data_IF_286588879220
#
_entry.id   IF_286588879220
#
_cell.length_a   1.000
_cell.length_b   1.000
_cell.length_c   1.000
_cell.angle_alpha   90.00
_cell.angle_beta   90.00
_cell.angle_gamma   90.00
#
_symmetry.space_group_name_H-M   'P 1'
#
loop_
_entity.id
_entity.type
_entity.pdbx_description
1 polymer ?
#
# COMPACT_ATOMS: atom_id res chain seq x y z
N UNK A 1 -37.93 3.60 38.10
CA UNK A 1 -39.12 2.77 37.06
C UNK A 1 -38.84 2.71 35.64
N UNK A 2 -37.00 3.25 35.26
CA UNK A 2 -37.11 2.52 34.20
C UNK A 2 -36.44 0.97 33.51
N UNK A 3 -35.96 0.46 35.24
CA UNK A 3 -35.04 -0.26 35.67
C UNK A 3 -35.78 -2.31 35.74
N UNK A 4 -36.93 -1.86 36.32
CA UNK A 4 -38.26 -2.46 36.31
C UNK A 4 -38.76 -3.03 34.90
N UNK A 5 -39.15 -2.66 34.40
CA UNK A 5 -39.56 -2.59 32.49
C UNK A 5 -38.40 -3.47 31.80
N UNK A 6 -37.16 -3.11 31.77
CA UNK A 6 -36.55 -3.14 31.30
C UNK A 6 -36.15 -4.98 32.14
N UNK A 7 -36.40 -5.44 33.01
CA UNK A 7 -36.13 -6.34 33.69
C UNK A 7 -37.31 -7.45 33.41
N UNK A 8 -38.53 -7.21 32.87
CA UNK A 8 -39.63 -7.71 32.34
C UNK A 8 -39.49 -8.27 31.14
N UNK A 9 -38.93 -7.50 30.40
CA UNK A 9 -38.36 -7.38 28.66
C UNK A 9 -37.83 -8.10 28.58
N UNK A 10 -36.57 -8.59 29.53
CA UNK A 10 -35.25 -9.46 29.06
C UNK A 10 -35.97 -10.98 29.43
N UNK A 11 -36.42 -10.88 30.64
CA UNK A 11 -37.60 -12.18 31.33
C UNK A 11 -38.34 -12.71 30.32
N UNK A 12 -38.93 -12.01 29.79
CA UNK A 12 -40.10 -12.97 28.97
C UNK A 12 -39.88 -13.34 27.56
N UNK A 13 -39.32 -13.00 26.89
CA UNK A 13 -38.54 -13.40 25.33
C UNK A 13 -37.29 -14.10 25.43
N UNK A 14 -37.01 -15.38 24.76
CA UNK A 14 -36.37 -16.26 24.78
C UNK A 14 -35.29 -15.88 23.82
N UNK A 15 -35.60 -14.87 23.54
CA UNK A 15 -34.86 -14.32 21.99
C UNK A 15 -33.78 -13.18 22.51
N UNK A 16 -33.90 -12.60 23.64
CA UNK A 16 -33.05 -11.61 24.54
C UNK A 16 -32.00 -12.40 25.36
N UNK A 17 -31.93 -13.52 25.36
CA UNK A 17 -31.10 -14.41 26.12
C UNK A 17 -30.54 -14.53 24.58
N UNK A 18 -31.03 -15.15 23.59
CA UNK A 18 -29.99 -15.25 22.36
C UNK A 18 -29.23 -14.51 22.05
N UNK A 19 -29.31 -13.28 21.80
CA UNK A 19 -28.60 -11.87 21.64
C UNK A 19 -27.72 -11.37 21.92
N UNK A 20 -27.86 -11.55 23.93
CA UNK A 20 -27.09 -11.09 24.62
C UNK A 20 -26.24 -12.60 24.62
N UNK A 21 -26.03 -13.73 24.55
CA UNK A 21 -25.45 -14.61 24.48
C UNK A 21 -24.41 -14.77 22.83
N UNK A 22 -24.89 -14.28 21.81
CA UNK A 22 -24.33 -13.83 20.27
C UNK A 22 -23.18 -12.91 20.92
N UNK A 23 -23.74 -11.39 21.19
CA UNK A 23 -22.61 -10.70 21.74
C UNK A 23 -21.59 -11.41 22.85
N UNK A 24 -22.49 -11.94 24.28
CA UNK A 24 -21.26 -12.69 24.86
C UNK A 24 -20.40 -13.26 23.97
N UNK A 25 -20.47 -14.02 23.04
CA UNK A 25 -19.91 -14.98 22.36
C UNK A 25 -18.76 -14.29 21.95
N UNK A 26 -19.42 -12.85 20.66
CA UNK A 26 -18.24 -12.27 20.20
C UNK A 26 -17.07 -11.85 21.30
N UNK A 27 -17.72 -11.40 22.44
CA UNK A 27 -17.40 -10.53 23.64
C UNK A 27 -15.85 -11.21 24.15
N UNK A 28 -16.12 -12.74 24.09
CA UNK A 28 -15.61 -14.05 25.20
C UNK A 28 -14.34 -14.30 24.26
N UNK A 29 -14.79 -14.96 22.72
CA UNK A 29 -13.73 -14.61 21.44
C UNK A 29 -13.08 -13.68 20.83
N UNK A 30 -13.00 -12.24 21.20
CA UNK A 30 -12.23 -11.40 21.04
C UNK A 30 -11.10 -10.80 22.37
N UNK A 31 -11.96 -11.60 23.38
CA UNK A 31 -11.55 -10.96 24.79
C UNK A 31 -10.66 -12.77 25.02
N UNK A 32 -10.72 -13.27 24.10
CA UNK A 32 -9.96 -14.97 24.45
C UNK A 32 -8.64 -15.27 23.75
N UNK A 33 -8.95 -14.46 22.51
CA UNK A 33 -8.07 -14.45 21.14
C UNK A 33 -6.86 -13.36 21.31
N UNK A 34 -6.95 -12.13 22.33
CA UNK A 34 -6.22 -11.57 22.94
C UNK A 34 -5.10 -12.40 24.09
N UNK A 35 -5.58 -13.24 24.42
CA UNK A 35 -5.16 -13.68 25.72
C UNK A 35 -4.19 -15.20 25.32
N UNK A 36 -4.52 -15.79 24.02
CA UNK A 36 -4.47 -17.02 24.08
C UNK A 36 -4.13 -17.75 22.68
N UNK A 37 -4.11 -16.56 21.36
CA UNK A 37 -4.38 -16.99 20.57
C UNK A 37 -4.83 -18.12 19.53
N UNK A 38 -6.33 -17.72 19.62
CA UNK A 38 -7.22 -18.85 19.59
C UNK A 38 -6.99 -19.69 17.91
N UNK A 39 -7.47 -20.67 17.54
CA UNK A 39 -7.07 -21.77 16.07
C UNK A 39 -7.95 -21.00 15.37
N UNK A 40 -7.52 -20.88 14.22
CA UNK A 40 -8.25 -20.27 13.01
C UNK A 40 -9.14 -20.56 12.56
N UNK A 41 -9.24 -22.19 12.76
CA UNK A 41 -10.64 -22.85 12.68
C UNK A 41 -11.64 -21.94 13.26
N UNK A 42 -11.91 -21.82 14.24
CA UNK A 42 -13.21 -21.07 14.63
C UNK A 42 -13.08 -19.53 14.48
N UNK A 43 -12.86 -18.86 13.13
CA UNK A 43 -12.96 -17.80 12.73
C UNK A 43 -13.06 -18.55 11.11
N UNK A 44 -12.83 -19.23 10.93
CA UNK A 44 -13.60 -20.27 9.70
C UNK A 44 -15.15 -20.63 9.75
N UNK A 45 -15.17 -20.90 11.16
CA UNK A 45 -16.72 -21.81 11.86
C UNK A 45 -17.38 -20.07 11.95
N UNK A 46 -16.86 -19.17 12.15
CA UNK A 46 -17.35 -17.90 13.10
C UNK A 46 -17.89 -16.93 11.08
N UNK A 47 -17.21 -16.95 10.07
CA UNK A 47 -17.68 -16.54 8.94
C UNK A 47 -18.86 -16.75 8.53
N UNK A 48 -19.13 -18.50 7.94
CA UNK A 48 -19.78 -19.14 7.66
C UNK A 48 -21.31 -18.86 8.80
N UNK A 49 -20.94 -19.13 9.66
CA UNK A 49 -22.23 -19.04 10.91
C UNK A 49 -22.36 -17.08 10.51
N UNK A 50 -21.37 -16.54 10.57
CA UNK A 50 -21.98 -15.09 10.55
C UNK A 50 -22.91 -14.88 9.04
N UNK A 51 -22.27 -15.05 8.14
CA UNK A 51 -23.08 -15.22 6.92
C UNK A 51 -24.23 -15.87 7.08
N UNK A 52 -24.34 -17.01 7.37
CA UNK A 52 -25.73 -17.89 7.61
C UNK A 52 -26.74 -17.14 8.72
N UNK A 53 -25.77 -16.54 9.64
CA UNK A 53 -26.61 -15.69 10.72
C UNK A 53 -27.25 -14.89 10.24
N UNK A 54 -26.34 -13.93 9.06
CA UNK A 54 -26.71 -12.86 8.40
C UNK A 54 -27.69 -12.81 7.52
N UNK A 55 -27.90 -13.97 6.98
CA UNK A 55 -28.66 -14.32 5.63
C UNK A 55 -29.81 -15.01 6.23
N UNK A 56 -30.06 -15.63 7.37
CA UNK A 56 -30.94 -16.21 8.33
C UNK A 56 -31.79 -14.49 8.81
N UNK A 57 -31.55 -14.19 9.39
CA UNK A 57 -31.39 -12.69 10.12
C UNK A 57 -32.31 -12.04 8.89
N UNK A 58 -31.73 -11.57 7.27
CA UNK A 58 -31.94 -11.42 6.42
C UNK A 58 -33.12 -12.07 5.87
N UNK A 59 -33.60 -13.01 5.43
CA UNK A 59 -34.60 -13.71 5.41
C UNK A 59 -35.55 -13.92 6.51
N UNK A 60 -35.36 -14.07 7.71
CA UNK A 60 -36.16 -13.80 8.69
C UNK A 60 -36.49 -12.26 9.03
N UNK A 61 -35.36 -11.33 9.06
CA UNK A 61 -36.48 -9.70 8.92
C UNK A 61 -37.51 -9.97 7.64
N UNK A 62 -37.02 -10.82 6.30
CA UNK A 62 -37.85 -10.15 5.28
C UNK A 62 -39.00 -11.68 5.26
N UNK A 63 -38.99 -12.54 6.40
CA UNK A 63 -39.66 -13.52 6.70
C UNK A 63 -40.63 -12.74 7.88
N UNK A 64 -40.58 -12.17 8.88
CA UNK A 64 -40.91 -11.11 9.88
C UNK A 64 -41.94 -9.83 9.11
N UNK A 65 -41.06 -10.13 8.28
CA UNK A 65 -41.67 -8.67 7.18
C UNK A 65 -42.41 -8.73 5.92
N UNK A 66 -42.67 -10.60 5.99
CA UNK A 66 -43.93 -11.46 5.68
C UNK A 66 -45.02 -11.57 6.01
N UNK A 67 -44.59 -11.96 7.78
CA UNK A 67 -46.03 -12.73 8.78
C UNK A 67 -46.45 -11.29 9.27
N UNK A 68 -46.09 -10.81 9.60
CA UNK A 68 -46.30 -9.55 10.18
C UNK A 68 -46.81 -8.29 10.04
N UNK A 69 -46.28 -8.27 8.42
CA UNK A 69 -46.54 -6.98 7.64
C UNK A 69 -47.65 -7.25 6.64
N UNK A 70 -47.84 -8.13 6.42
CA UNK A 70 -49.07 -8.99 4.91
C UNK A 70 -50.17 -8.61 5.52
N UNK A 71 -50.73 -7.79 6.67
CA UNK A 71 -51.97 -7.45 6.84
C UNK A 71 -52.56 -6.16 6.64
N UNK A 72 -51.98 -5.05 6.17
CA UNK A 72 -52.19 -3.64 5.70
C UNK A 72 -51.77 -3.29 4.52
N UNK A 73 -52.51 -3.15 3.68
CA UNK A 73 -51.94 -2.54 2.67
C UNK A 73 -51.02 -1.45 2.47
N UNK A 74 -50.77 -0.37 3.28
CA UNK A 74 -49.77 0.34 3.77
C UNK A 74 -48.69 0.43 4.01
N UNK A 75 -48.46 -1.10 4.50
CA UNK A 75 -46.66 -1.53 4.94
C UNK A 75 -45.77 -1.91 3.31
N UNK A 76 -47.23 -1.96 2.68
CA UNK A 76 -46.09 -2.42 0.99
C UNK A 76 -45.40 -1.66 0.22
N UNK A 77 -45.92 0.19 0.50
CA UNK A 77 -45.46 0.87 0.09
C UNK A 77 -44.11 1.40 0.71
N UNK A 78 -44.24 1.19 1.90
CA UNK A 78 -42.83 2.06 2.47
C UNK A 78 -42.05 0.78 2.28
N UNK A 79 -41.97 -0.77 2.23
CA UNK A 79 -41.03 -1.76 1.95
C UNK A 79 -40.69 -1.23 0.28
N UNK A 80 -41.12 -1.34 -0.50
CA UNK A 80 -40.64 -0.83 -1.80
C UNK A 80 -39.92 0.58 -1.95
N UNK A 81 -40.52 1.26 -1.31
CA UNK A 81 -40.22 3.05 -1.43
C UNK A 81 -38.31 2.93 -0.64
N UNK A 82 -38.32 2.04 0.47
CA UNK A 82 -36.77 1.44 0.91
C UNK A 82 -36.38 0.72 -0.16
N UNK A 83 -36.37 0.09 -0.60
CA UNK A 83 -36.03 -0.61 -1.65
C UNK A 83 -35.35 -0.17 -3.02
N UNK A 84 -35.97 0.85 -3.04
CA UNK A 84 -36.27 2.05 -4.08
C UNK A 84 -35.25 2.98 -3.83
N UNK A 85 -35.16 3.32 -2.75
CA UNK A 85 -34.48 4.51 -2.50
C UNK A 85 -32.92 3.91 -1.45
N UNK A 86 -33.16 3.12 -0.48
CA UNK A 86 -31.84 3.24 0.37
C UNK A 86 -30.85 1.81 -0.53
N UNK A 87 -31.45 1.25 -1.21
CA UNK A 87 -30.36 0.11 -1.95
C UNK A 87 -29.27 1.27 -2.89
N UNK A 88 -30.08 1.65 -3.59
CA UNK A 88 -29.43 2.27 -4.94
C UNK A 88 -27.72 3.09 -3.49
N UNK A 89 -28.16 4.27 -3.05
CA UNK A 89 -27.54 4.68 -2.19
C UNK A 89 -26.23 3.88 -1.38
N UNK A 90 -27.15 2.73 -0.92
CA UNK A 90 -25.59 1.37 -0.46
C UNK A 90 -24.52 1.31 -1.05
N UNK A 91 -25.28 1.06 -2.76
CA UNK A 91 -24.55 0.48 -4.09
C UNK A 91 -23.49 1.73 -4.16
N UNK A 92 -23.98 2.79 -4.41
CA UNK A 92 -22.99 3.89 -4.46
C UNK A 92 -22.05 4.02 -3.58
N UNK A 93 -22.61 4.25 -2.24
CA UNK A 93 -21.47 4.23 -0.66
C UNK A 93 -20.78 3.42 -1.25
N UNK A 94 -20.80 1.96 -1.39
CA UNK A 94 -20.05 0.96 -1.34
C UNK A 94 -18.98 1.22 -2.34
N UNK A 95 -19.66 1.59 -3.58
CA UNK A 95 -18.69 1.66 -4.91
C UNK A 95 -17.80 2.99 -4.36
N UNK A 96 -18.21 3.91 -3.96
CA UNK A 96 -17.37 5.01 -3.67
C UNK A 96 -16.73 4.96 -2.46
N UNK A 97 -16.89 3.31 -1.25
CA UNK A 97 -15.58 3.14 -0.54
C UNK A 97 -14.22 2.68 -1.27
N UNK A 98 -14.92 1.82 -1.76
CA UNK A 98 -13.90 0.58 -3.04
C UNK A 98 -13.31 1.47 -3.77
N UNK A 99 -13.40 2.68 -4.64
CA UNK A 99 -12.87 3.61 -5.54
C UNK A 99 -11.98 3.91 -4.40
N UNK A 100 -12.29 4.51 -3.17
CA UNK A 100 -11.54 5.63 -2.42
C UNK A 100 -10.70 4.58 -2.30
N UNK A 101 -10.27 3.22 -1.29
CA UNK A 101 -9.23 2.40 -0.95
C UNK A 101 -8.59 2.25 -2.40
N UNK A 102 -9.16 1.74 -3.39
CA UNK A 102 -8.27 1.45 -4.67
C UNK A 102 -7.81 2.71 -4.63
N UNK A 103 -7.96 3.89 -5.51
CA UNK A 103 -7.37 5.35 -5.38
C UNK A 103 -5.98 5.53 -4.31
N UNK A 104 -6.21 5.30 -2.79
CA UNK A 104 -5.39 5.43 -1.90
C UNK A 104 -4.74 4.39 -2.03
N UNK A 105 -4.55 3.49 -2.41
CA UNK A 105 -3.84 1.96 -3.05
C UNK A 105 -2.88 2.20 -3.42
N UNK A 106 -3.36 2.64 -5.08
CA UNK A 106 -2.82 3.18 -6.31
C UNK A 106 -1.63 4.23 -5.81
N UNK A 107 -2.22 5.45 -4.93
CA UNK A 107 -1.26 6.36 -4.58
C UNK A 107 0.12 6.05 -4.08
N UNK A 108 -0.68 5.68 -2.81
CA UNK A 108 0.54 4.72 -2.23
C UNK A 108 1.69 3.92 -3.23
N UNK A 109 1.79 3.08 -3.80
CA UNK A 109 2.15 2.24 -4.98
C UNK A 109 2.79 3.20 -5.82
N UNK A 110 2.00 4.48 -6.09
CA UNK A 110 3.12 5.71 -7.01
C UNK A 110 3.64 6.58 -6.51
N UNK A 111 3.52 6.99 -5.29
CA UNK A 111 4.40 7.85 -4.48
C UNK A 111 5.69 6.57 -4.13
N UNK A 112 5.83 5.30 -3.97
CA UNK A 112 7.03 4.99 -3.71
C UNK A 112 7.88 4.54 -5.03
N UNK A 113 7.25 4.22 -5.94
CA UNK A 113 7.43 4.08 -7.67
C UNK A 113 8.17 5.25 -8.05
N UNK A 114 7.70 6.50 -7.55
CA UNK A 114 8.38 7.79 -7.63
C UNK A 114 9.54 7.83 -6.97
N UNK A 115 9.65 7.61 -5.91
CA UNK A 115 11.08 7.69 -5.36
C UNK A 115 12.15 6.40 -6.22
N UNK A 116 11.66 5.38 -6.25
CA UNK A 116 12.40 4.48 -6.89
C UNK A 116 12.99 4.92 -8.02
N UNK A 117 11.85 5.30 -8.99
CA UNK A 117 12.29 6.41 -10.74
C UNK A 117 13.21 7.67 -10.00
N UNK A 118 13.23 8.10 -9.35
CA UNK A 118 13.69 9.55 -8.77
C UNK A 118 15.08 9.34 -8.08
N UNK A 119 15.34 7.76 -7.35
CA UNK A 119 16.51 7.13 -7.18
C UNK A 119 17.31 7.20 -8.14
N UNK A 120 16.77 5.89 -9.83
CA UNK A 120 17.66 5.76 -10.94
C UNK A 120 17.54 6.98 -11.58
N UNK A 121 16.84 8.28 -11.43
CA UNK A 121 17.49 9.07 -12.15
C UNK A 121 18.93 10.00 -11.36
N UNK A 122 18.70 9.91 -10.25
CA UNK A 122 19.92 10.67 -9.38
C UNK A 122 21.04 10.06 -9.35
N UNK A 123 21.06 8.54 -9.36
CA UNK A 123 22.57 7.59 -10.15
C UNK A 123 23.05 7.91 -11.12
N UNK A 124 22.20 8.64 -12.42
CA UNK A 124 22.29 8.70 -13.14
C UNK A 124 23.09 9.94 -13.62
N UNK A 125 22.76 10.64 -12.57
CA UNK A 125 22.93 12.31 -12.87
C UNK A 125 24.47 12.37 -12.02
N UNK A 126 24.84 11.58 -11.16
CA UNK A 126 25.84 11.41 -10.51
C UNK A 126 26.75 10.66 -11.59
N UNK A 127 26.66 9.50 -11.99
CA UNK A 127 27.15 9.29 -13.30
C UNK A 127 27.87 9.81 -13.79
N UNK A 128 27.05 10.90 -15.16
CA UNK A 128 26.87 11.84 -16.03
C UNK A 128 27.63 12.70 -15.71
N UNK A 129 27.81 13.46 -14.13
CA UNK A 129 28.51 14.26 -14.00
C UNK A 129 30.10 13.75 -13.37
N UNK A 130 30.54 12.75 -13.09
CA UNK A 130 31.76 12.26 -13.20
C UNK A 130 32.26 11.95 -14.53
N UNK A 131 31.52 11.48 -15.37
CA UNK A 131 32.23 11.20 -16.89
C UNK A 131 32.69 12.55 -17.58
N UNK A 132 31.67 13.32 -17.28
CA UNK A 132 31.75 14.62 -17.50
C UNK A 132 32.93 15.65 -17.11
N UNK A 133 33.17 15.21 -15.87
CA UNK A 133 35.06 16.02 -15.35
C UNK A 133 35.87 14.78 -15.66
N UNK A 134 35.94 13.80 -15.78
CA UNK A 134 36.85 12.91 -16.27
C UNK A 134 37.52 13.31 -17.49
N UNK A 135 36.65 13.63 -18.49
CA UNK A 135 37.34 14.21 -19.53
C UNK A 135 38.50 15.32 -19.49
N UNK A 136 37.75 16.12 -18.72
CA UNK A 136 38.61 17.55 -18.32
C UNK A 136 40.14 16.79 -17.75
N UNK A 137 40.76 16.14 -17.47
CA UNK A 137 41.86 15.42 -16.82
C UNK A 137 42.86 14.83 -17.96
N UNK A 138 43.42 15.53 -18.78
CA UNK A 138 44.11 14.62 -20.02
C UNK A 138 45.32 14.26 -19.23
N UNK A 139 46.05 14.69 -17.93
CA UNK A 139 47.64 14.82 -17.88
C UNK A 139 47.89 14.04 -17.12
N UNK A 140 47.38 12.63 -16.90
CA UNK A 140 47.94 11.90 -15.80
C UNK A 140 47.66 9.78 -16.43
N UNK A 141 48.33 9.29 -16.10
CA UNK A 141 48.72 7.71 -16.39
C UNK A 141 46.78 7.21 -16.14
N UNK A 142 46.88 6.04 -16.63
CA UNK A 142 45.45 5.82 -16.30
C UNK A 142 45.02 5.50 -14.76
N UNK A 143 46.17 4.54 -14.51
CA UNK A 143 45.87 4.00 -12.84
C UNK A 143 45.41 5.38 -11.75
N UNK A 144 46.41 6.10 -12.34
CA UNK A 144 46.99 7.77 -11.21
C UNK A 144 45.27 8.18 -11.23
N UNK A 145 44.71 8.10 -12.39
CA UNK A 145 43.43 8.99 -12.82
C UNK A 145 42.19 7.98 -11.88
N UNK A 146 42.39 6.52 -12.24
CA UNK A 146 41.36 5.76 -11.21
C UNK A 146 41.51 6.02 -9.61
N UNK A 147 42.71 5.79 -8.95
CA UNK A 147 43.20 6.22 -7.63
C UNK A 147 42.43 7.53 -7.34
N UNK A 148 43.06 8.65 -8.27
CA UNK A 148 42.31 10.00 -7.66
C UNK A 148 40.79 9.70 -7.93
N UNK A 149 40.14 9.65 -9.37
CA UNK A 149 38.66 9.64 -9.13
C UNK A 149 37.94 8.40 -8.01
N UNK A 150 38.53 7.70 -7.53
CA UNK A 150 38.16 6.48 -6.30
C UNK A 150 38.24 7.65 -5.23
N UNK A 151 39.80 8.02 -4.89
CA UNK A 151 39.65 8.66 -2.98
C UNK A 151 38.59 10.10 -3.48
N UNK A 152 38.45 10.87 -4.32
CA UNK A 152 37.38 11.72 -4.62
C UNK A 152 36.14 11.31 -4.59
N UNK A 153 35.83 10.15 -5.40
CA UNK A 153 34.40 9.69 -4.85
C UNK A 153 33.87 9.14 -3.68
N UNK A 154 34.69 8.24 -2.74
CA UNK A 154 34.54 7.86 -1.70
C UNK A 154 35.08 8.94 -0.16
N UNK A 155 35.54 10.35 -0.58
CA UNK A 155 35.82 11.71 0.17
C UNK A 155 34.14 12.06 -0.02
N UNK A 156 34.00 12.15 -1.20
CA UNK A 156 32.48 13.13 -1.25
C UNK A 156 31.29 12.32 -0.93
N UNK A 157 31.10 11.17 -1.08
CA UNK A 157 29.97 9.88 -1.07
C UNK A 157 29.95 9.43 0.21
N UNK A 158 31.05 9.45 0.73
CA UNK A 158 31.03 8.84 2.25
C UNK A 158 30.94 9.62 2.83
N UNK A 159 30.40 11.12 2.97
CA UNK A 159 30.26 11.91 3.78
C UNK A 159 28.36 11.87 3.92
N UNK A 160 28.10 11.22 2.59
CA UNK A 160 26.91 10.83 2.00
C UNK A 160 26.08 9.44 2.26
N UNK A 161 27.10 8.48 2.67
CA UNK A 161 26.60 6.88 3.04
C UNK A 161 25.59 6.61 2.86
N UNK A 162 24.74 7.30 4.22
CA UNK A 162 23.93 7.03 4.94
C UNK A 162 22.56 6.62 3.60
N UNK A 163 22.74 8.04 3.02
CA UNK A 163 21.72 8.24 1.62
C UNK A 163 22.09 7.36 0.26
N UNK A 164 22.99 6.64 0.59
CA UNK A 164 23.33 5.64 -0.68
C UNK A 164 23.64 4.32 0.24
N UNK A 165 22.90 3.55 0.75
CA UNK A 165 22.99 2.19 1.36
C UNK A 165 23.90 1.01 0.56
N UNK A 166 24.79 0.41 0.71
CA UNK A 166 25.64 -0.48 -0.12
C UNK A 166 25.74 -0.08 -1.63
N UNK A 167 25.96 1.38 -2.02
CA UNK A 167 26.50 1.57 -3.16
C UNK A 167 27.82 1.21 -3.47
N UNK A 168 27.91 0.37 -4.94
CA UNK A 168 28.82 -1.10 -5.18
C UNK A 168 29.66 0.75 -6.57
N UNK A 169 30.58 1.24 -6.58
CA UNK A 169 31.14 1.32 -7.84
C UNK A 169 32.29 1.09 -8.08
N UNK A 170 32.00 0.59 -9.85
CA UNK A 170 32.71 0.41 -10.69
C UNK A 170 33.23 1.19 -11.70
N UNK A 171 34.67 1.49 -11.60
CA UNK A 171 34.73 2.74 -13.10
C UNK A 171 36.51 1.63 -13.27
N UNK A 172 35.74 1.92 -15.07
CA UNK A 172 36.30 0.94 -16.25
C UNK A 172 37.52 2.09 -17.19
N UNK A 173 38.65 2.15 -17.42
CA UNK A 173 39.59 2.98 -18.55
C UNK A 173 40.38 1.93 -18.72
N UNK A 174 40.45 1.81 -20.38
CA UNK A 174 40.91 1.37 -21.26
C UNK A 174 41.49 0.28 -20.91
N UNK A 175 40.65 -0.54 -20.70
CA UNK A 175 41.10 -2.08 -19.72
C UNK A 175 41.36 -1.94 -18.22
N UNK A 176 41.86 -1.07 -17.60
CA UNK A 176 42.26 -1.39 -16.16
C UNK A 176 40.37 -0.68 -15.35
N UNK A 177 40.38 -1.81 -14.40
CA UNK A 177 39.51 -2.03 -13.82
C UNK A 177 39.36 -1.55 -12.10
N UNK A 178 38.40 -0.50 -11.38
CA UNK A 178 38.64 -0.95 -10.07
C UNK A 178 36.85 -1.06 -9.50
N UNK A 179 36.64 -1.56 -8.72
CA UNK A 179 35.24 -1.95 -7.92
C UNK A 179 35.63 -1.51 -6.55
N UNK A 180 34.54 -0.66 -5.97
CA UNK A 180 35.20 -0.17 -4.70
C UNK A 180 33.64 -0.08 -4.23
N UNK A 181 33.58 -0.23 -2.60
CA UNK A 181 32.08 0.37 -1.87
C UNK A 181 32.46 2.02 -1.42
N UNK A 182 31.56 2.33 -1.08
CA UNK A 182 31.72 3.73 -0.43
C UNK A 182 32.60 4.04 1.14
N UNK A 183 32.64 2.58 1.55
CA UNK A 183 33.63 2.51 2.89
C UNK A 183 34.93 2.37 2.27
N UNK A 184 35.28 2.30 1.17
CA UNK A 184 36.84 2.03 0.44
C UNK A 184 37.22 0.84 0.34
N UNK A 185 36.35 -0.37 0.18
CA UNK A 185 36.53 -1.79 0.74
C UNK A 185 36.95 -2.10 -0.99
N UNK A 186 37.51 -2.67 -1.74
CA UNK A 186 37.72 -3.19 -2.92
C UNK A 186 36.64 -4.54 -3.15
N UNK A 187 36.01 -4.35 -4.13
CA UNK A 187 35.09 -5.40 -4.52
C UNK A 187 35.71 -6.37 -5.17
N UNK A 188 35.48 -7.62 -4.99
CA UNK A 188 36.20 -8.86 -5.71
C UNK A 188 35.52 -8.78 -6.57
N UNK A 189 35.03 -8.59 -7.45
CA UNK A 189 33.82 -9.02 -8.65
C UNK A 189 33.62 -7.84 -9.25
N UNK A 190 34.38 -6.82 -10.35
CA UNK A 190 33.96 -6.17 -10.78
C UNK A 190 32.97 -6.15 -12.25
N UNK A 191 31.62 -5.03 -11.89
CA UNK A 191 30.57 -5.58 -12.52
C UNK A 191 30.88 -5.45 -14.02
N UNK A 192 31.11 -6.47 -15.05
CA UNK A 192 30.48 -6.67 -16.54
C UNK A 192 29.93 -5.79 -16.89
N UNK A 193 30.31 -4.68 -18.67
CA UNK A 193 29.46 -4.29 -19.25
C UNK A 193 29.08 -5.05 -20.39
N UNK A 194 27.70 -5.79 -20.22
CA UNK A 194 27.50 -6.50 -21.18
C UNK A 194 27.25 -5.87 -22.78
N UNK A 195 27.72 -6.73 -24.10
CA UNK A 195 28.02 -6.21 -25.16
C UNK A 195 26.12 -5.78 -25.83
N UNK A 196 25.32 -6.42 -25.04
CA UNK A 196 24.16 -5.82 -25.78
C UNK A 196 23.80 -4.29 -25.61
N UNK A 197 25.12 -3.54 -24.45
CA UNK A 197 24.88 -2.04 -23.89
C UNK A 197 25.84 -1.45 -25.36
N UNK A 198 25.93 -1.10 -26.25
CA UNK A 198 26.21 -0.03 -26.63
C UNK A 198 25.54 1.11 -26.67
N UNK A 199 24.63 2.05 -26.18
CA UNK A 199 24.57 2.89 -25.62
C UNK A 199 25.23 3.94 -24.94
N UNK A 200 25.16 5.07 -24.89
CA UNK A 200 26.43 6.05 -23.90
C UNK A 200 25.99 6.10 -22.47
N UNK A 201 24.49 5.38 -22.41
CA UNK A 201 24.21 5.44 -21.10
C UNK A 201 23.24 4.13 -20.90
N UNK A 202 22.85 3.76 -19.47
CA UNK A 202 22.13 3.25 -18.72
C UNK A 202 21.55 3.69 -17.56
N UNK A 203 19.94 3.40 -17.20
CA UNK A 203 19.83 3.57 -15.76
C UNK A 203 18.65 3.00 -15.65
N UNK A 204 18.15 2.44 -15.15
CA UNK A 204 17.38 1.00 -14.66
C UNK A 204 16.91 0.12 -13.50
N UNK A 205 16.11 -0.98 -13.25
CA UNK A 205 16.45 -1.99 -11.81
C UNK A 205 16.53 -3.21 -13.02
N UNK A 206 17.67 -3.76 -12.41
CA UNK A 206 18.02 -5.12 -13.42
C UNK A 206 18.24 -6.00 -12.08
N UNK A 207 18.26 -7.01 -12.81
CA UNK A 207 18.34 -8.75 -11.81
C UNK A 207 19.92 -9.03 -12.51
N UNK A 208 20.76 -9.40 -11.43
CA UNK A 208 22.08 -9.93 -11.53
C UNK A 208 22.16 -10.87 -10.13
N UNK A 209 22.76 -12.26 -10.47
CA UNK A 209 22.20 -13.15 -9.47
C UNK A 209 21.55 -13.51 -8.39
N UNK A 210 20.49 -13.22 -9.07
CA UNK A 210 18.99 -13.17 -8.16
C UNK A 210 18.61 -12.23 -7.53
N UNK A 211 19.56 -11.06 -6.96
CA UNK A 211 19.10 -10.13 -6.27
C UNK A 211 18.85 -8.70 -7.88
N UNK A 212 17.61 -8.13 -6.94
CA UNK A 212 17.03 -6.54 -7.55
C UNK A 212 18.59 -5.45 -7.04
N UNK A 213 18.45 -4.92 -8.29
CA UNK A 213 19.71 -3.72 -8.01
C UNK A 213 19.35 -2.59 -8.71
N UNK A 214 19.18 -1.67 -8.67
CA UNK A 214 19.40 0.06 -9.14
C UNK A 214 20.60 -0.01 -9.90
N UNK A 215 20.85 -0.04 -11.00
CA UNK A 215 21.98 0.23 -11.66
C UNK A 215 22.15 1.55 -12.90
N UNK A 216 22.92 2.19 -12.68
CA UNK A 216 23.37 3.06 -13.91
C UNK A 216 24.51 2.41 -14.51
N UNK A 217 24.90 3.26 -16.04
CA UNK A 217 26.14 3.20 -16.32
C UNK A 217 25.97 4.65 -17.19
N UNK A 218 27.57 5.40 -16.75
CA UNK A 218 27.72 6.38 -17.91
C UNK A 218 28.87 6.22 -18.66
N UNK A 219 29.12 6.46 -20.13
CA UNK A 219 30.24 5.95 -20.51
C UNK A 219 30.74 7.35 -21.64
N UNK A 220 31.75 7.43 -21.57
CA UNK A 220 32.35 8.96 -21.98
C UNK A 220 33.80 8.52 -23.11
N UNK A 221 34.74 9.44 -23.65
CA UNK A 221 35.74 9.45 -24.52
C UNK A 221 36.60 10.08 -23.70
N UNK A 222 37.69 9.76 -22.93
CA UNK A 222 38.97 10.47 -22.38
C UNK A 222 39.66 10.25 -23.70
N UNK A 223 40.99 11.53 -23.10
CA UNK A 223 42.06 11.03 -23.59
C UNK A 223 43.00 10.11 -23.35
N UNK A 224 42.22 9.48 -22.33
CA UNK A 224 43.30 8.12 -22.59
C UNK A 224 42.38 7.12 -22.46
N UNK A 225 41.21 7.08 -23.27
CA UNK A 225 40.66 5.49 -24.43
C UNK A 225 39.34 5.79 -23.42
N UNK A 226 38.12 4.62 -23.62
CA UNK A 226 37.20 4.59 -23.19
C UNK A 226 36.70 4.87 -21.63
N UNK A 227 36.48 5.50 -21.30
CA UNK A 227 35.35 5.81 -20.03
C UNK A 227 34.06 4.83 -19.79
N UNK A 228 33.98 4.34 -18.61
CA UNK A 228 32.82 3.84 -18.44
C UNK A 228 33.02 4.06 -16.58
N UNK A 229 31.70 4.60 -16.06
CA UNK A 229 31.38 4.09 -14.66
C UNK A 229 30.18 4.10 -14.13
N UNK A 230 30.00 2.47 -13.48
CA UNK A 230 29.11 1.39 -13.29
C UNK A 230 28.34 2.08 -12.10
N UNK A 231 27.54 2.45 -11.56
CA UNK A 231 27.14 2.83 -10.31
C UNK A 231 26.11 1.65 -10.00
N UNK A 232 26.10 0.77 -8.54
CA UNK A 232 25.20 -0.35 -8.38
C UNK A 232 24.19 -0.64 -6.71
N UNK A 233 23.21 0.15 -6.89
CA UNK A 233 22.86 0.04 -5.40
C UNK A 233 22.09 -0.90 -5.02
N UNK A 234 22.18 -1.91 -4.77
CA UNK A 234 21.59 -3.12 -4.14
C UNK A 234 20.15 -2.91 -3.44
N UNK A 235 18.93 -3.69 -3.69
CA UNK A 235 17.47 -3.18 -3.26
C UNK A 235 17.99 -4.07 -1.57
N UNK A 236 18.09 -3.58 -0.59
CA UNK A 236 18.53 -3.31 0.72
C UNK A 236 17.10 -3.15 1.57
N UNK A 237 17.24 -3.55 3.19
CA UNK A 237 16.01 -2.78 3.75
C UNK A 237 16.62 -1.52 3.89
N UNK A 238 17.63 -1.36 4.30
CA UNK A 238 17.27 -0.14 4.66
C UNK A 238 17.73 1.29 3.47
N UNK A 239 17.50 0.25 1.91
CA UNK A 239 16.94 0.73 0.64
C UNK A 239 15.75 1.51 0.81
N UNK A 240 14.92 0.70 0.96
CA UNK A 240 13.47 0.25 1.09
C UNK A 240 12.67 1.23 2.51
N UNK A 241 13.77 1.45 3.73
CA UNK A 241 13.29 2.64 4.24
C UNK A 241 13.54 3.82 3.56
N UNK A 242 14.54 4.67 3.20
CA UNK A 242 14.28 5.40 2.27
C UNK A 242 12.95 5.77 1.48
N UNK A 243 12.67 4.52 0.64
CA UNK A 243 11.63 4.67 -0.67
C UNK A 243 10.30 4.45 0.46
N UNK A 244 10.24 4.25 1.54
CA UNK A 244 9.26 3.97 2.23
C UNK A 244 9.06 5.71 3.41
N UNK A 245 10.10 6.00 3.62
CA UNK A 245 9.84 7.25 4.60
C UNK A 245 8.54 8.04 3.99
N UNK A 246 7.92 8.48 5.56
CA UNK A 246 6.96 9.34 5.33
C UNK A 246 5.41 8.74 4.75
N UNK A 247 5.40 7.53 4.50
CA UNK A 247 4.29 6.56 3.56
C UNK A 247 3.82 5.41 4.32
N UNK A 248 5.30 4.50 4.58
CA UNK A 248 4.54 3.52 5.26
C UNK A 248 5.66 2.23 4.71
N UNK A 249 5.86 0.70 5.63
CA UNK A 249 6.72 0.10 4.92
C UNK A 249 6.66 -0.41 3.71
N UNK A 250 7.65 -0.93 2.86
CA UNK A 250 8.07 -1.07 1.53
C UNK A 250 8.45 -2.36 1.74
N UNK A 251 8.08 -3.42 1.01
CA UNK A 251 8.64 -5.04 0.89
C UNK A 251 8.95 -4.37 -0.97
N UNK A 252 10.15 -5.38 -1.79
CA UNK A 252 10.58 -5.77 -2.62
C UNK A 252 10.81 -7.25 -3.17
N UNK A 253 10.32 -7.87 -4.18
CA UNK A 253 10.26 -8.78 -4.34
C UNK A 253 10.35 -9.45 -5.78
N UNK A 254 10.74 -10.41 -5.82
CA UNK A 254 10.84 -11.06 -7.24
C UNK A 254 9.45 -12.61 -7.54
N UNK A 255 8.88 -12.44 -8.06
CA UNK A 255 7.36 -13.42 -8.27
C UNK A 255 8.27 -15.01 -8.60
N UNK A 256 8.53 -15.73 -8.52
CA UNK A 256 8.82 -17.32 -8.79
C UNK A 256 9.87 -17.56 -7.71
N UNK A 257 10.74 -17.10 -6.91
CA UNK A 257 11.50 -17.17 -6.20
C UNK A 257 10.65 -18.33 -4.90
N UNK A 258 9.69 -18.90 -5.15
CA UNK A 258 8.73 -20.09 -4.45
C UNK A 258 10.61 -21.16 -3.58
N UNK A 259 10.53 -20.89 -2.39
CA UNK A 259 11.68 -21.36 -1.56
C UNK A 259 11.16 -23.06 -2.15
N UNK A 260 11.90 -24.16 -2.23
CA UNK A 260 11.49 -25.41 -2.45
C UNK A 260 11.51 -25.83 -1.27
N UNK A 261 10.43 -26.50 -0.42
CA UNK A 261 9.87 -27.14 0.34
C UNK A 261 9.74 -26.56 2.06
N UNK A 262 8.78 -26.44 2.43
CA UNK A 262 8.77 -26.37 4.29
C UNK A 262 7.95 -24.88 3.91
N UNK A 263 6.57 -24.82 4.54
CA UNK A 263 5.64 -25.97 5.52
C UNK A 263 4.16 -25.60 5.78
N UNK A 264 3.15 -26.13 6.00
CA UNK A 264 2.20 -26.70 6.13
C UNK A 264 1.83 -25.21 6.58
N UNK A 265 0.78 -24.36 5.92
CA UNK A 265 -0.24 -23.38 6.43
C UNK A 265 -1.46 -23.10 5.76
N UNK A 266 -2.56 -23.32 5.85
CA UNK A 266 -4.12 -22.77 4.98
C UNK A 266 -4.08 -21.29 5.53
N UNK A 267 -4.09 -20.43 4.91
CA UNK A 267 -5.24 -19.03 5.29
C UNK A 267 -5.57 -18.66 4.20
N UNK A 268 -6.85 -18.80 4.67
CA UNK A 268 -7.62 -18.05 3.64
C UNK A 268 -8.39 -16.72 3.67
N UNK A 269 -7.92 -15.84 3.33
CA UNK A 269 -9.08 -14.69 2.98
C UNK A 269 -9.62 -14.51 2.27
N UNK A 270 -10.73 -14.17 2.21
CA UNK A 270 -11.60 -14.19 0.75
C UNK A 270 -11.82 -13.19 -0.24
N UNK A 271 -11.01 -12.14 -0.13
CA UNK A 271 -9.91 -11.37 -1.49
C UNK A 271 -9.02 -11.63 -1.69
N UNK A 272 -8.36 -12.69 -1.34
CA UNK A 272 -6.90 -13.26 -1.86
C UNK A 272 -5.80 -11.89 -1.86
N UNK A 273 -6.05 -10.66 -1.06
CA UNK A 273 -4.95 -9.85 -0.89
C UNK A 273 -4.05 -9.65 -0.08
N UNK A 274 -4.53 -10.28 1.08
CA UNK A 274 -3.53 -10.99 2.08
C UNK A 274 -2.63 -12.26 1.76
N UNK A 275 -3.00 -13.07 0.99
CA UNK A 275 -2.38 -13.84 0.99
C UNK A 275 -1.62 -13.93 -0.51
N UNK A 276 -1.68 -12.81 -1.38
CA UNK A 276 -0.61 -12.55 -2.16
C UNK A 276 -0.06 -11.34 -1.89
N UNK A 277 0.03 -10.87 -0.42
CA UNK A 277 0.76 -9.93 0.04
C UNK A 277 1.73 -10.95 1.18
N UNK A 278 1.14 -12.17 1.71
CA UNK A 278 1.86 -12.61 2.91
C UNK A 278 3.06 -13.52 1.77
N UNK A 279 2.65 -13.69 0.74
CA UNK A 279 3.58 -14.90 -0.21
C UNK A 279 4.28 -14.08 -0.93
N UNK A 280 4.26 -12.79 -1.00
CA UNK A 280 5.27 -11.72 -1.13
C UNK A 280 6.16 -11.33 -0.41
N UNK A 281 5.35 -11.30 0.62
CA UNK A 281 6.35 -10.58 2.08
C UNK A 281 7.85 -12.24 2.63
N UNK A 282 6.94 -13.27 2.06
CA UNK A 282 7.99 -14.26 2.37
C UNK A 282 9.27 -14.75 1.56
N UNK A 283 9.21 -14.29 0.40
CA UNK A 283 9.83 -14.25 -0.78
C UNK A 283 10.44 -12.64 -1.15
N UNK A 284 10.22 -11.65 -0.36
CA UNK A 284 10.49 -9.89 -0.74
C UNK A 284 11.52 -9.43 0.78
N UNK A 285 12.64 -8.66 0.15
CA UNK A 285 13.29 -7.75 1.08
C UNK A 285 12.12 -6.80 1.66
N UNK A 286 12.10 -6.68 2.94
CA UNK A 286 11.29 -5.72 3.73
C UNK A 286 11.76 -4.49 4.24
N UNK A 287 11.72 -3.23 4.46
CA UNK A 287 11.76 -1.85 5.40
C UNK A 287 12.00 -2.47 6.53
N UNK A 288 13.04 -1.93 7.27
CA UNK A 288 13.41 -2.40 8.51
C UNK A 288 13.20 -1.67 9.54
N UNK A 289 12.81 -0.08 8.90
CA UNK A 289 13.00 0.77 10.65
C UNK A 289 11.55 2.20 9.91
N UNK A 290 10.84 1.67 9.07
CA UNK A 290 9.93 1.93 8.85
C UNK A 290 8.39 1.01 8.99
N UNK A 291 7.83 1.49 10.00
CA UNK A 291 6.72 1.68 11.10
C UNK A 291 5.15 2.02 9.89
N UNK A 292 4.16 0.85 10.06
CA UNK A 292 2.77 1.79 9.76
C UNK A 292 2.49 2.45 10.28
N UNK A 293 2.16 3.83 9.98
CA UNK A 293 1.56 5.72 10.07
C UNK A 293 0.83 5.34 11.07
N UNK A 294 0.62 5.87 12.18
CA UNK A 294 -0.18 5.50 13.19
C UNK A 294 -1.55 6.36 12.84
N UNK A 295 -2.79 5.71 13.33
CA UNK A 295 -3.85 6.01 13.10
C UNK A 295 -4.60 7.62 13.29
N UNK A 296 -5.06 8.32 12.65
CA UNK A 296 -5.24 9.72 12.55
C UNK A 296 -6.89 9.76 13.50
N UNK A 297 -7.28 8.94 13.38
CA UNK A 297 -8.80 8.65 14.02
C UNK A 297 -9.23 6.85 14.15
N UNK A 298 -10.53 6.40 14.80
CA UNK A 298 -10.97 5.21 15.03
C UNK A 298 -11.51 4.75 13.00
N UNK A 299 -11.58 5.54 12.26
CA UNK A 299 -11.88 5.10 10.90
C UNK A 299 -10.59 4.96 9.82
N UNK A 300 -9.82 5.30 10.47
CA UNK A 300 -8.51 5.47 9.56
C UNK A 300 -7.89 3.97 9.27
N UNK A 301 -8.22 3.70 7.97
CA UNK A 301 -7.91 2.01 7.38
C UNK A 301 -6.34 2.29 6.78
N UNK A 302 -6.20 1.18 6.81
CA UNK A 302 -4.91 0.36 5.88
C UNK A 302 -5.00 0.29 4.77
N UNK A 303 -4.49 0.78 3.32
CA UNK A 303 -4.22 0.37 2.29
C UNK A 303 -2.99 -0.30 2.15
N UNK A 304 -3.34 -1.33 0.97
CA UNK A 304 -2.16 -2.12 0.53
C UNK A 304 -1.65 -1.86 -1.24
N UNK A 305 -0.34 -0.49 -1.19
CA UNK A 305 -0.18 -0.76 -2.62
C UNK A 305 0.19 -1.56 -3.36
N UNK A 306 0.11 -1.70 -4.43
CA UNK A 306 1.04 -2.29 -5.44
C UNK A 306 1.63 -2.13 -6.60
N UNK A 307 2.90 -2.30 -7.00
CA UNK A 307 3.73 -1.95 -8.30
C UNK A 307 4.51 -3.01 -8.44
N UNK A 308 4.44 -2.89 -10.40
CA UNK A 308 5.50 -4.10 -10.83
C UNK A 308 7.07 -3.04 -11.46
N UNK A 309 7.71 -3.27 -11.88
CA UNK A 309 8.94 -3.08 -12.37
C UNK A 309 9.61 -4.09 -13.69
N UNK A 310 9.67 -3.52 -14.11
CA UNK A 310 10.18 -4.33 -15.66
C UNK A 310 11.86 -4.28 -15.51
N UNK A 311 12.63 -5.28 -14.74
CA UNK A 311 13.72 -5.15 -14.35
C UNK A 311 14.48 -5.86 -15.77
N UNK A 312 15.75 -6.10 -16.50
CA UNK A 312 16.93 -6.41 -17.17
C UNK A 312 17.42 -7.30 -16.61
N UNK A 313 17.64 -8.58 -17.28
CA UNK A 313 18.51 -9.32 -16.61
C UNK A 313 20.44 -8.95 -17.29
N UNK A 314 20.53 -8.67 -16.14
CA UNK A 314 22.28 -7.79 -16.25
C UNK A 314 23.00 -9.03 -16.68
N UNK A 315 24.06 -9.20 -17.91
CA UNK A 315 24.66 -10.05 -18.43
C UNK A 315 24.22 -10.51 -19.63
N UNK A 316 24.79 -11.63 -20.24
CA UNK A 316 24.14 -12.56 -21.55
C UNK A 316 24.54 -11.48 -22.47
N UNK A 317 24.75 -12.35 -24.04
CA UNK A 317 25.34 -11.40 -24.60
C UNK A 317 23.66 -10.34 -25.27
N UNK A 318 22.54 -11.00 -25.27
CA UNK A 318 21.42 -10.13 -25.65
C UNK A 318 20.77 -9.53 -24.21
N UNK A 319 20.02 -8.54 -24.70
CA UNK A 319 19.09 -7.37 -23.63
C UNK A 319 17.57 -8.77 -23.42
N UNK A 320 17.74 -8.91 -22.09
CA UNK A 320 16.42 -10.13 -22.02
C UNK A 320 15.68 -9.57 -20.63
N UNK A 321 14.16 -9.55 -20.90
CA UNK A 321 13.68 -9.55 -19.80
C UNK A 321 13.51 -10.80 -19.05
N UNK A 322 13.64 -10.53 -17.52
CA UNK A 322 13.70 -12.19 -16.94
C UNK A 322 11.97 -12.18 -16.80
N UNK A 323 12.02 -13.80 -16.81
CA UNK A 323 10.49 -14.46 -16.85
C UNK A 323 9.30 -13.57 -15.64
N UNK A 324 9.36 -13.08 -15.13
CA UNK A 324 8.97 -12.56 -13.74
C UNK A 324 9.13 -11.09 -13.39
N UNK A 325 8.40 -10.10 -13.16
CA UNK A 325 8.60 -8.64 -13.18
C UNK A 325 9.20 -8.62 -11.58
N UNK A 326 9.57 -7.96 -11.11
CA UNK A 326 9.72 -7.10 -9.42
C UNK A 326 8.67 -6.41 -9.40
N UNK A 327 7.89 -7.03 -7.94
CA UNK A 327 6.95 -6.59 -7.38
C UNK A 327 7.17 -5.50 -6.25
N UNK A 328 6.84 -4.17 -6.03
CA UNK A 328 6.95 -3.98 -5.02
C UNK A 328 5.35 -3.44 -3.77
N UNK A 329 5.69 -3.75 -2.56
CA UNK A 329 4.24 -3.74 -2.07
C UNK A 329 4.44 -2.35 -0.59
N UNK A 330 3.73 -1.64 -0.86
CA UNK A 330 3.44 -0.86 0.03
C UNK A 330 2.42 -0.44 1.04
N UNK A 331 2.61 -0.44 2.76
CA UNK A 331 1.33 -0.48 3.29
C UNK A 331 1.47 1.08 3.78
N UNK A 332 0.12 1.85 3.81
CA UNK A 332 -0.19 2.76 4.40
C UNK A 332 -1.36 2.99 4.76
N UNK A 333 -1.98 4.24 5.61
CA UNK A 333 -3.08 4.68 5.94
C UNK A 333 -3.70 5.66 4.71
N UNK A 334 -4.98 5.91 4.74
CA UNK A 334 -5.66 6.67 3.91
C UNK A 334 -4.81 8.14 4.88
N UNK A 335 -5.55 8.47 5.56
CA UNK A 335 -4.95 9.57 6.35
C UNK A 335 -3.93 10.64 6.29
N UNK A 336 -2.57 9.22 5.80
CA UNK A 336 -1.53 9.94 5.59
C UNK A 336 -1.16 9.85 4.19
N UNK A 337 -1.39 9.50 3.44
CA UNK A 337 -1.29 9.28 1.92
C UNK A 337 -2.48 10.90 1.79
N UNK A 338 -3.80 10.60 2.39
CA UNK A 338 -4.80 12.41 1.87
C UNK A 338 -3.81 13.31 2.55
N UNK A 339 -2.89 13.64 3.78
CA UNK A 339 -2.22 14.73 3.89
C UNK A 339 -1.46 14.69 3.63
N UNK A 340 -0.60 14.17 2.51
CA UNK A 340 0.82 14.25 1.55
C UNK A 340 0.19 14.86 0.87
N UNK A 341 -1.23 14.19 -0.13
CA UNK A 341 -1.74 14.71 -0.93
C UNK A 341 -1.87 16.27 -1.00
N UNK A 342 -2.63 16.70 0.00
CA UNK A 342 -3.09 18.05 0.57
C UNK A 342 -1.98 18.97 0.59
N UNK A 343 -0.40 18.38 0.84
CA UNK A 343 0.28 19.04 1.77
C UNK A 343 1.14 19.63 0.01
N UNK A 344 0.79 18.58 -1.06
CA UNK A 344 1.65 19.15 -2.23
C UNK A 344 0.83 20.73 -2.31
N UNK A 345 -0.10 21.01 -2.27
CA UNK A 345 -1.03 21.91 -2.95
C UNK A 345 -0.61 23.01 -1.95
N UNK A 346 0.52 22.90 -0.67
CA UNK A 346 1.26 23.83 -0.27
C UNK A 346 0.27 25.23 0.57
N UNK A 347 0.47 26.67 0.07
CA UNK A 347 -0.95 27.52 0.85
C UNK A 347 -2.44 27.17 0.29
N UNK A 348 -2.60 26.41 -0.79
CA UNK A 348 -3.94 26.39 -0.97
C UNK A 348 -4.74 25.25 -0.66
N UNK A 349 -3.64 24.56 0.15
CA UNK A 349 -4.07 22.79 1.17
C UNK A 349 -5.09 23.60 2.15
N UNK A 350 -4.93 24.50 2.69
CA UNK A 350 -5.98 25.34 3.75
C UNK A 350 -7.09 25.94 3.09
N UNK A 351 -7.10 26.26 2.32
CA UNK A 351 -7.80 26.82 1.52
C UNK A 351 -9.33 25.54 1.10
N UNK A 352 -8.92 24.77 0.04
CA UNK A 352 -9.33 23.72 0.13
C UNK A 352 -10.34 22.84 1.39
N UNK A 353 -9.08 22.53 2.43
CA UNK A 353 -9.68 22.03 3.46
C UNK A 353 -10.61 22.57 4.35
N UNK A 354 -10.51 24.16 4.34
CA UNK A 354 -11.27 24.84 4.89
C UNK A 354 -12.77 24.73 4.16
N UNK A 355 -12.91 25.21 2.72
CA UNK A 355 -13.98 25.00 1.92
C UNK A 355 -15.00 23.81 1.84
N UNK A 356 -14.06 22.61 2.07
CA UNK A 356 -14.31 21.40 2.30
C UNK A 356 -15.56 21.22 3.29
N UNK A 357 -14.59 21.24 4.50
CA UNK A 357 -14.84 21.59 5.55
C UNK A 357 -16.18 22.11 5.77
N UNK A 358 -16.74 23.80 5.54
CA UNK A 358 -17.94 24.45 4.95
C UNK A 358 -19.09 23.75 4.36
N UNK A 359 -18.72 23.30 3.58
CA UNK A 359 -19.85 22.67 2.37
C UNK A 359 -20.39 21.51 3.35
N UNK A 360 -19.67 20.84 3.90
CA UNK A 360 -19.68 19.78 4.22
C UNK A 360 -20.88 20.25 5.94
N UNK A 361 -20.54 20.94 6.40
CA UNK A 361 -21.27 21.56 7.56
C UNK A 361 -22.37 21.70 7.51
N UNK A 362 -22.50 23.15 5.81
CA UNK A 362 -23.67 23.42 5.73
C UNK A 362 -24.60 21.86 5.30
N UNK A 363 -24.02 20.72 4.46
CA UNK A 363 -24.80 20.17 4.02
C UNK A 363 -25.42 18.70 5.53
N UNK A 364 -24.37 18.99 6.21
CA UNK A 364 -25.26 18.57 7.67
C UNK A 364 -26.11 18.89 8.12
N UNK A 365 -26.08 20.23 7.89
CA UNK A 365 -27.40 21.29 8.67
C UNK A 365 -28.64 20.82 7.75
N UNK A 366 -28.34 21.20 6.57
CA UNK A 366 -29.77 20.36 5.74
C UNK A 366 -30.06 19.32 5.33
N UNK A 367 -29.40 18.07 6.01
CA UNK A 367 -29.66 16.92 5.87
C UNK A 367 -30.26 17.12 7.15
N UNK A 368 -30.03 17.43 8.43
CA UNK A 368 -30.43 17.37 9.94
C UNK A 368 -32.29 17.77 9.30
N UNK A 369 -32.04 18.89 8.82
CA UNK A 369 -33.49 19.68 8.51
C UNK A 369 -34.61 18.80 7.35
N UNK A 370 -33.75 17.96 6.50
CA UNK A 370 -34.38 17.36 5.78
C UNK A 370 -35.26 15.88 6.22
N UNK A 371 -34.02 15.63 7.24
CA UNK A 371 -34.61 14.31 8.08
C UNK A 371 -35.55 14.54 8.65
N UNK A 372 -35.52 15.93 9.32
CA UNK A 372 -36.80 16.46 10.54
C UNK A 372 -38.17 16.97 9.59
N UNK A 373 -37.93 17.04 8.10
CA UNK A 373 -39.27 17.48 7.70
C UNK A 373 -39.73 16.49 7.10
N UNK A 374 -39.11 15.02 6.76
CA UNK A 374 -39.31 13.86 6.56
C UNK A 374 -40.07 12.59 7.79
N UNK A 375 -39.56 13.43 8.45
CA UNK A 375 -40.23 12.27 10.07
C UNK A 375 -41.63 13.50 9.97
N UNK A 376 -41.44 15.04 10.28
CA UNK A 376 -43.05 15.20 10.08
C UNK A 376 -44.19 14.84 9.24
N UNK A 377 -43.39 15.00 7.87
CA UNK A 377 -44.80 14.37 6.68
C UNK A 377 -45.20 12.92 7.05
N UNK A 378 -44.03 12.37 7.33
CA UNK A 378 -44.19 10.99 7.74
C UNK A 378 -45.19 10.84 8.91
N UNK A 379 -45.16 11.32 10.15
CA UNK A 379 -46.13 11.75 11.53
C UNK A 379 -47.70 12.59 10.73
N UNK A 380 -47.35 13.42 9.84
CA UNK A 380 -49.17 14.44 10.00
C UNK A 380 -49.82 13.30 8.84
N UNK A 381 -49.25 12.62 7.83
CA UNK A 381 -49.84 11.27 7.31
C UNK A 381 -51.00 10.32 7.77
N UNK A 382 -50.07 9.70 8.84
CA UNK A 382 -50.40 8.78 10.05
C UNK A 382 -51.39 9.24 10.70
N UNK A 383 -51.04 10.44 11.28
CA UNK A 383 -52.37 11.04 11.86
C UNK A 383 -53.80 10.94 11.14
N UNK A 384 -53.70 12.26 10.28
CA UNK A 384 -54.76 12.36 9.53
C UNK A 384 -55.34 11.11 8.92
N UNK A 385 -55.14 10.22 8.82
CA UNK A 385 -55.65 8.90 8.09
C UNK A 385 -56.11 8.24 9.35
N UNK A 386 -55.36 8.34 10.72
CA UNK A 386 -56.09 7.37 11.92
C UNK A 386 -57.51 8.11 12.11
N UNK A 387 -57.43 9.62 11.78
CA UNK A 387 -58.66 10.55 11.79
C UNK A 387 -60.18 10.05 10.94
N UNK A 388 -59.08 10.27 9.40
CA UNK A 388 -60.61 9.69 9.10
C UNK A 388 -61.20 8.13 9.10
N UNK A 389 -60.78 7.29 9.70
CA UNK A 389 -61.02 5.91 10.10
C UNK A 389 -61.22 5.55 11.30
N UNK A 390 -61.32 6.53 12.06
CA UNK A 390 -62.13 6.65 13.37
C UNK A 390 -63.44 7.24 13.49
#
# INVERSE_FOLDING_TARGET
>A
MFGSALRHEIRTRRIARFVLGVILLGIALTLLDRAINVPGVLWLIFWPALIISAFYYTARLVSFVRGRLLWRLRRRLIVTYVFIAVIPILLILLLVAIGGLLINAQFAAFLVAQNVRGRVEQLLHIGRSVAQNVDMLDDHKPADLLDRVQKNFVKRLAQHAADYPALEVTIRLDGNVRAFNLAGGTLPKPVQIPPWLAGPEFSGVVIEEGRVIIRSVAQGKTAQGKFALVLSEPVTPELLDQFGAGIGPVGAGLIGQAVGESSNGQAHSPLGLDASSRMARESSIVSENVAVPTPAFFGDYTVVGAFTLDPIVWGGSEKTLPAAPVFFLVTSRVMTLESKLLSTLGRFSRVYAVAFVSVGAVFLVLEILAFMVGVRLTRSITTTVDELYS
#
